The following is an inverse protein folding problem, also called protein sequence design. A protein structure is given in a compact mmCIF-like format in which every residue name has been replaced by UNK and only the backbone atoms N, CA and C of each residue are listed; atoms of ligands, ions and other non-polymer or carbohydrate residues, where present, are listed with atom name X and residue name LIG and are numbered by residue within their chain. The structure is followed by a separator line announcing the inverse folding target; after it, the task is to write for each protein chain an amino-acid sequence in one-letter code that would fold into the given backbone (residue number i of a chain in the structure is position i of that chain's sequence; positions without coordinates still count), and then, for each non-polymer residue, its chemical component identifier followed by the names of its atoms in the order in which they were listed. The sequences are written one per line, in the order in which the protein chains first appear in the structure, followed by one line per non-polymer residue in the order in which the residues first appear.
data_IF_447856611775
#
_entry.id   IF_447856611775
#
_cell.length_a   1.000
_cell.length_b   1.000
_cell.length_c   1.000
_cell.angle_alpha   90.00
_cell.angle_beta   90.00
_cell.angle_gamma   90.00
#
_symmetry.space_group_name_H-M   'P 1'
#
loop_
_entity.id
_entity.type
_entity.pdbx_description
1 polymer ?
#
# COMPACT_ATOMS: atom_id res chain seq x y z
N UNK A 1 -9.72 5.51 -8.38
CA UNK A 1 -8.74 6.13 -9.56
C UNK A 1 -7.04 5.23 -9.01
N UNK A 2 -6.85 4.43 -7.95
CA UNK A 2 -6.12 3.81 -7.38
C UNK A 2 -5.64 2.58 -8.36
N UNK A 3 -6.84 2.22 -8.50
CA UNK A 3 -6.87 0.62 -9.71
C UNK A 3 -6.65 0.19 -11.04
N UNK A 4 -6.49 2.16 -11.88
CA UNK A 4 -6.03 2.15 -13.05
C UNK A 4 -4.80 2.12 -13.03
N UNK A 5 -4.59 3.46 -12.17
CA UNK A 5 -3.11 3.13 -12.08
C UNK A 5 -2.10 2.28 -11.50
N UNK A 6 -2.21 1.32 -10.77
CA UNK A 6 -2.18 0.19 -10.29
C UNK A 6 -1.90 -1.07 -11.98
N UNK A 7 -2.88 -0.92 -12.18
CA UNK A 7 -2.81 -1.65 -13.78
C UNK A 7 -1.97 -1.25 -14.43
N UNK A 8 -1.85 0.00 -14.37
CA UNK A 8 -0.76 0.19 -15.80
C UNK A 8 0.62 0.00 -15.43
N UNK A 9 1.04 0.22 -14.42
CA UNK A 9 2.48 0.36 -14.05
C UNK A 9 3.42 -1.49 -14.21
N UNK A 10 4.34 -1.27 -14.36
CA UNK A 10 4.74 -2.89 -15.16
C UNK A 10 5.55 -3.24 -13.97
N UNK A 11 6.26 -2.83 -13.19
CA UNK A 11 7.59 -3.23 -12.35
C UNK A 11 6.49 -3.41 -11.08
N UNK A 12 7.44 -4.09 -10.17
CA UNK A 12 7.03 -4.74 -8.92
C UNK A 12 6.20 -3.94 -8.20
N UNK A 13 5.05 -4.46 -7.87
CA UNK A 13 4.07 -3.68 -7.13
C UNK A 13 2.87 -4.64 -6.14
N UNK A 14 2.61 -3.86 -5.15
CA UNK A 14 1.68 -4.06 -3.91
C UNK A 14 0.54 -3.74 -3.81
N UNK A 15 -0.93 -3.64 -4.22
CA UNK A 15 -2.12 -2.87 -3.74
C UNK A 15 -2.69 -3.24 -2.01
N UNK A 16 -2.54 -2.48 -1.18
CA UNK A 16 -3.49 -2.67 0.01
C UNK A 16 -4.56 -0.91 0.20
N UNK A 17 -5.69 -1.62 0.08
CA UNK A 17 -6.92 -0.61 0.28
C UNK A 17 -7.66 -0.92 1.30
N UNK A 18 -7.61 -0.12 2.21
CA UNK A 18 -8.38 -0.04 3.71
C UNK A 18 -9.66 0.49 3.81
N UNK A 19 -10.44 -0.34 4.07
CA UNK A 19 -11.62 -0.06 4.64
C UNK A 19 -12.40 1.69 5.81
N UNK A 20 -12.69 2.28 5.16
CA UNK A 20 -13.50 3.36 6.11
C UNK A 20 -12.12 4.26 6.18
N UNK A 21 -10.96 4.44 4.95
CA UNK A 21 -10.16 5.71 5.31
C UNK A 21 -10.33 6.03 4.43
N UNK A 22 -10.15 7.73 4.63
CA UNK A 22 -10.12 9.09 3.28
C UNK A 22 -8.57 8.41 2.93
N UNK A 23 -8.58 9.75 1.89
CA UNK A 23 -7.32 9.71 0.78
C UNK A 23 -6.44 10.15 2.58
N UNK A 24 -5.23 9.84 1.95
CA UNK A 24 -3.99 9.96 3.29
C UNK A 24 -4.41 9.28 4.73
N UNK A 25 -5.33 8.44 4.92
CA UNK A 25 -6.07 8.32 6.23
C UNK A 25 -4.91 6.40 6.56
N UNK A 26 -4.34 5.64 6.07
CA UNK A 26 -3.93 4.32 5.52
C UNK A 26 -3.10 4.64 6.80
N UNK A 27 -2.09 5.44 7.37
CA UNK A 27 -0.73 5.55 7.87
C UNK A 27 -1.24 5.92 9.58
N UNK A 28 -2.48 7.08 9.56
CA UNK A 28 -2.73 7.10 10.97
C UNK A 28 -3.63 6.08 11.64
N UNK A 29 -4.80 5.88 10.79
CA UNK A 29 -5.85 4.58 10.95
C UNK A 29 -4.59 3.00 11.18
N UNK A 30 -4.20 2.77 10.48
CA UNK A 30 -3.45 1.42 10.75
C UNK A 30 -2.00 1.65 10.84
N UNK A 31 -1.25 2.24 11.97
CA UNK A 31 0.47 2.17 11.47
C UNK A 31 0.87 1.18 11.37
N UNK A 32 0.48 0.10 12.69
CA UNK A 32 1.30 -1.14 12.81
C UNK A 32 1.34 -1.86 11.34
N UNK A 33 0.15 -2.06 10.83
CA UNK A 33 -0.16 -2.56 9.60
C UNK A 33 0.51 -2.08 8.39
N UNK A 34 0.35 -0.85 8.47
CA UNK A 34 1.13 -0.07 7.31
C UNK A 34 2.27 -0.20 7.39
N UNK A 35 3.26 0.03 8.48
CA UNK A 35 4.65 -0.21 8.85
C UNK A 35 4.87 -2.01 8.24
N UNK A 36 4.57 -2.79 8.93
CA UNK A 36 4.77 -4.05 8.00
C UNK A 36 4.44 -4.58 7.11
N UNK A 37 3.55 -3.99 6.52
CA UNK A 37 3.56 -3.89 4.64
C UNK A 37 4.61 -3.41 4.06
N UNK A 38 5.15 -2.50 4.47
CA UNK A 38 6.33 -1.60 3.83
C UNK A 38 7.57 -2.15 4.26
N UNK A 39 7.65 -3.18 5.33
CA UNK A 39 8.69 -3.86 6.10
C UNK A 39 9.29 -5.10 4.70
N UNK A 40 7.54 -5.61 4.55
CA UNK A 40 7.73 -6.89 3.74
C UNK A 40 7.73 -6.65 2.29
N UNK A 41 7.47 -5.42 1.70
CA UNK A 41 7.37 -5.32 0.23
C UNK A 41 9.12 -4.58 -0.03
N UNK A 42 9.72 -4.30 1.23
CA UNK A 42 11.21 -4.26 1.00
C UNK A 42 11.92 -5.22 1.08
N UNK A 43 12.03 -5.86 1.91
CA UNK A 43 12.49 -6.99 2.27
C UNK A 43 12.65 -8.18 1.09
N UNK A 44 11.40 -7.95 0.14
CA UNK A 44 11.40 -8.51 -1.02
C UNK A 44 12.05 -8.27 -2.21
N UNK A 45 12.07 -7.21 -2.04
CA UNK A 45 12.62 -6.77 -3.58
C UNK A 45 13.67 -5.34 -3.72
N UNK A 46 14.55 -5.21 -2.23
CA UNK A 46 15.44 -4.67 -1.82
C UNK A 46 16.89 -5.18 -1.43
#
# INVERSE_FOLDING_TARGET
MVYKNYRACRGPKELWVTKNAAHAESFPKHPKIYKNKIAQFLNKYV
#
